data_IF_606137076166
#
_entry.id   IF_606137076166
#
_cell.length_a   1.000
_cell.length_b   1.000
_cell.length_c   1.000
_cell.angle_alpha   90.00
_cell.angle_beta   90.00
_cell.angle_gamma   90.00
#
_symmetry.space_group_name_H-M   'P 1'
#
loop_
_entity.id
_entity.type
_entity.pdbx_description
1 polymer ?
#
# COMPACT_ATOMS: atom_id res chain seq x y z
N UNK A 1 -3.69 16.26 -54.33
CA UNK A 1 -2.87 15.32 -53.46
C UNK A 1 -2.64 15.14 -51.56
N UNK A 2 -2.63 16.49 -51.59
CA UNK A 2 -1.93 17.26 -50.13
C UNK A 2 -2.97 17.28 -49.10
N UNK A 3 -4.32 17.71 -50.14
CA UNK A 3 -6.00 17.62 -48.97
C UNK A 3 -5.76 15.96 -48.32
N UNK A 4 -5.31 15.06 -49.37
CA UNK A 4 -6.22 14.11 -49.07
C UNK A 4 -5.20 12.76 -48.13
N UNK A 5 -3.57 13.47 -48.34
CA UNK A 5 -2.95 13.60 -47.24
C UNK A 5 -2.72 13.95 -45.69
N UNK A 6 -3.70 15.13 -45.65
CA UNK A 6 -3.71 15.90 -44.76
C UNK A 6 -5.03 15.15 -43.65
N UNK A 7 -5.99 14.74 -44.42
CA UNK A 7 -6.98 13.97 -44.15
C UNK A 7 -6.69 12.47 -43.44
N UNK A 8 -6.06 12.00 -44.05
CA UNK A 8 -5.41 10.40 -43.72
C UNK A 8 -4.45 10.75 -42.56
N UNK A 9 -3.68 11.80 -42.37
CA UNK A 9 -2.88 12.14 -40.75
C UNK A 9 -4.13 12.51 -39.77
N UNK A 10 -5.24 13.14 -40.16
CA UNK A 10 -5.91 13.94 -39.15
C UNK A 10 -6.64 12.75 -38.26
N UNK A 11 -6.77 11.72 -39.16
CA UNK A 11 -7.59 10.03 -39.10
C UNK A 11 -6.87 9.43 -37.85
N UNK A 12 -5.57 9.41 -38.82
CA UNK A 12 -4.60 8.46 -37.71
C UNK A 12 -3.85 9.19 -36.35
N UNK A 13 -4.29 10.78 -36.55
CA UNK A 13 -4.05 11.43 -35.10
C UNK A 13 -5.45 11.07 -34.46
N UNK A 14 -6.24 10.98 -34.70
CA UNK A 14 -7.64 10.83 -33.55
C UNK A 14 -7.66 9.42 -33.17
N UNK A 15 -6.86 8.67 -33.66
CA UNK A 15 -6.82 7.21 -33.09
C UNK A 15 -6.22 6.70 -31.71
N UNK A 16 -5.21 7.86 -31.46
CA UNK A 16 -3.88 7.66 -30.46
C UNK A 16 -4.89 6.86 -29.28
N UNK A 17 -4.22 5.35 -28.31
CA UNK A 17 -5.33 5.07 -27.36
C UNK A 17 -5.39 5.72 -26.38
N UNK A 18 -5.97 5.87 -25.42
CA UNK A 18 -4.99 6.73 -24.46
C UNK A 18 -5.00 5.40 -23.57
N UNK A 19 -3.65 5.62 -23.08
CA UNK A 19 -2.92 4.06 -21.70
C UNK A 19 -3.72 5.25 -20.57
N UNK A 20 -4.70 3.79 -19.77
CA UNK A 20 -4.81 4.28 -18.53
C UNK A 20 -3.44 4.53 -17.58
N UNK A 21 -2.95 5.84 -17.08
CA UNK A 21 -2.17 5.53 -16.37
C UNK A 21 -2.14 5.04 -14.85
N UNK A 22 -0.90 3.98 -15.03
CA UNK A 22 -1.43 3.10 -13.47
C UNK A 22 -0.56 4.00 -12.64
N UNK A 23 -1.67 4.95 -11.86
CA UNK A 23 -1.03 5.87 -10.31
C UNK A 23 -1.83 4.57 -9.57
N UNK A 24 -0.74 4.29 -8.31
CA UNK A 24 -0.76 3.72 -7.05
C UNK A 24 -0.47 4.74 -6.04
N UNK A 25 -1.33 4.94 -4.96
CA UNK A 25 -0.91 6.30 -3.86
C UNK A 25 -0.87 4.77 -3.04
N UNK A 26 -0.03 5.02 -2.04
CA UNK A 26 0.36 4.74 -1.08
C UNK A 26 0.30 5.75 0.50
N UNK A 27 -0.06 5.05 1.77
CA UNK A 27 -0.49 5.66 2.66
C UNK A 27 0.40 5.31 3.94
N UNK A 28 1.20 5.73 4.32
CA UNK A 28 1.83 5.16 5.86
C UNK A 28 1.77 6.48 6.77
N UNK A 29 2.43 5.92 7.94
CA UNK A 29 2.51 6.64 9.21
C UNK A 29 3.71 7.03 9.47
N UNK A 30 4.83 8.02 9.61
CA UNK A 30 5.63 8.58 9.96
C UNK A 30 6.16 8.00 11.59
N UNK A 31 7.20 8.16 12.34
CA UNK A 31 7.44 7.98 13.65
C UNK A 31 7.34 8.89 14.41
N UNK A 32 6.68 9.84 13.99
CA UNK A 32 5.92 11.00 14.45
C UNK A 32 4.63 11.05 15.00
N UNK A 33 4.12 9.84 14.14
CA UNK A 33 2.82 9.23 13.85
C UNK A 33 1.91 10.24 12.96
N UNK A 34 2.59 10.95 12.01
CA UNK A 34 2.10 11.62 10.99
C UNK A 34 1.13 10.75 9.53
N UNK A 35 0.53 10.96 9.68
CA UNK A 35 0.09 10.45 7.79
C UNK A 35 0.91 10.88 6.67
N UNK A 36 1.40 10.08 5.93
CA UNK A 36 1.67 10.85 4.71
C UNK A 36 0.82 10.15 3.24
N UNK A 37 1.09 10.39 2.24
CA UNK A 37 0.53 10.33 1.23
C UNK A 37 1.16 10.03 0.21
N UNK A 38 1.69 9.36 -0.54
CA UNK A 38 2.35 9.86 -2.29
C UNK A 38 2.60 8.28 -2.79
N UNK A 39 3.14 8.41 -4.28
CA UNK A 39 2.94 7.23 -5.11
C UNK A 39 4.08 6.32 -5.11
N UNK A 40 4.99 6.39 -3.65
CA UNK A 40 6.36 5.56 -3.77
C UNK A 40 6.61 5.64 -1.89
N UNK A 41 7.18 4.91 -1.21
CA UNK A 41 7.03 5.18 0.15
C UNK A 41 8.34 4.96 0.32
N UNK A 42 8.91 6.13 1.06
CA UNK A 42 10.93 6.21 1.21
C UNK A 42 11.25 5.08 1.61
N UNK A 43 12.76 4.65 1.29
CA UNK A 43 13.35 2.92 1.76
C UNK A 43 13.62 3.16 3.43
N UNK A 44 13.28 4.55 4.20
CA UNK A 44 13.28 4.27 5.78
C UNK A 44 11.89 4.01 6.19
N UNK A 45 10.88 3.89 5.22
CA UNK A 45 9.66 3.56 5.64
C UNK A 45 9.27 2.21 4.83
N UNK A 46 10.18 1.31 4.58
CA UNK A 46 9.94 0.22 3.83
C UNK A 46 9.29 -0.82 4.79
N UNK A 47 9.72 -1.38 5.61
CA UNK A 47 9.56 -1.26 6.79
C UNK A 47 7.77 -1.50 7.83
N UNK A 48 7.73 -0.31 7.60
CA UNK A 48 6.48 0.68 8.59
C UNK A 48 5.59 0.10 7.82
N UNK A 49 4.56 0.15 8.74
CA UNK A 49 2.97 -0.38 8.17
C UNK A 49 2.75 0.80 6.95
N UNK A 50 1.85 -0.09 5.86
CA UNK A 50 1.28 0.91 5.14
C UNK A 50 0.17 0.29 4.15
N UNK A 51 -0.43 1.52 3.38
CA UNK A 51 -2.03 1.00 2.96
C UNK A 51 -1.81 1.61 1.37
N UNK A 52 -2.16 0.56 0.76
CA UNK A 52 -1.98 0.65 -1.08
C UNK A 52 -3.61 0.97 -1.15
N UNK A 53 -3.65 2.27 -2.05
CA UNK A 53 -4.94 2.72 -2.45
C UNK A 53 -4.95 2.71 -3.76
N UNK A 54 -6.15 2.20 -4.83
CA UNK A 54 -5.99 2.76 -6.08
C UNK A 54 -7.15 4.45 -6.10
N UNK A 55 -6.80 4.40 -7.55
CA UNK A 55 -7.27 5.85 -8.05
C UNK A 55 -8.61 6.62 -7.50
N UNK A 56 -9.38 5.59 -6.67
CA UNK A 56 -10.81 6.34 -6.38
C UNK A 56 -10.51 6.74 -4.67
N UNK A 57 -9.37 6.51 -3.99
CA UNK A 57 -8.91 6.40 -3.01
C UNK A 57 -9.41 4.52 -1.56
N UNK A 58 -9.72 3.80 -1.96
CA UNK A 58 -10.07 2.54 -1.68
C UNK A 58 -9.00 1.96 -1.59
N UNK A 59 -8.75 1.46 -0.36
CA UNK A 59 -7.46 0.34 0.41
C UNK A 59 -7.64 -0.87 -0.46
N UNK A 60 -6.79 -1.07 -1.09
CA UNK A 60 -6.79 -2.11 -1.99
C UNK A 60 -5.34 -3.39 -1.32
N UNK A 61 -4.71 -2.79 -0.58
CA UNK A 61 -3.86 -3.68 0.11
C UNK A 61 -3.45 -3.25 1.54
N UNK A 62 -3.34 -3.98 2.62
CA UNK A 62 -2.77 -3.14 4.07
C UNK A 62 -1.36 -4.28 4.11
N UNK A 63 -0.49 -3.57 4.34
CA UNK A 63 1.03 -3.82 4.48
C UNK A 63 1.14 -3.55 6.09
N UNK A 64 0.71 -4.72 6.89
CA UNK A 64 1.15 -4.34 8.36
C UNK A 64 2.57 -4.27 8.88
N UNK A 65 2.87 -3.24 9.89
CA UNK A 65 4.04 -3.33 10.27
C UNK A 65 5.00 -4.26 10.67
N UNK A 66 6.23 -4.53 10.29
CA UNK A 66 6.97 -5.75 11.87
C UNK A 66 6.66 -5.52 12.82
N UNK A 67 6.02 -6.49 13.36
CA UNK A 67 5.83 -6.27 15.01
C UNK A 67 7.61 -5.33 15.53
N UNK A 68 6.99 -4.31 16.40
CA UNK A 68 8.23 -3.74 17.20
C UNK A 68 8.71 -4.94 18.72
N UNK A 69 9.58 -5.04 18.63
CA UNK A 69 10.31 -5.69 19.62
C UNK A 69 9.68 -5.61 20.50
N UNK A 70 9.30 -4.85 21.00
CA UNK A 70 8.13 -4.25 22.48
C UNK A 70 6.99 -5.23 22.14
N UNK A 71 6.46 -5.35 20.69
CA UNK A 71 4.92 -5.92 21.18
C UNK A 71 5.11 -7.31 20.58
N UNK A 72 6.13 -8.00 20.05
CA UNK A 72 6.67 -8.77 20.15
C UNK A 72 6.89 -9.32 22.03
N UNK A 73 7.80 -9.01 22.32
CA UNK A 73 7.62 -9.19 23.98
C UNK A 73 6.27 -9.36 24.74
N UNK A 74 5.81 -8.01 24.32
CA UNK A 74 4.47 -8.44 25.07
C UNK A 74 3.57 -9.68 24.65
N UNK A 75 3.47 -9.72 23.20
CA UNK A 75 2.71 -11.03 22.52
C UNK A 75 2.79 -12.23 23.15
N UNK A 76 4.51 -12.45 23.16
CA UNK A 76 5.26 -13.08 23.83
C UNK A 76 4.69 -13.87 25.55
N UNK A 77 4.69 -12.57 25.85
CA UNK A 77 4.46 -12.44 27.76
C UNK A 77 2.64 -12.75 27.48
N UNK A 78 2.11 -12.68 26.92
CA UNK A 78 0.65 -12.67 27.08
C UNK A 78 0.18 -13.99 26.61
N UNK A 79 0.73 -14.97 25.55
CA UNK A 79 1.03 -16.30 24.97
C UNK A 79 1.22 -17.51 26.21
N UNK A 80 3.08 -16.67 26.88
CA UNK A 80 3.18 -17.33 28.19
C UNK A 80 2.18 -17.13 29.21
N UNK A 81 1.35 -16.15 30.00
CA UNK A 81 0.33 -16.30 30.88
C UNK A 81 -0.97 -17.12 30.43
N UNK A 82 -0.97 -17.34 28.87
CA UNK A 82 -2.17 -17.67 28.74
C UNK A 82 -2.05 -19.79 28.60
N UNK A 83 -0.63 -19.62 28.39
CA UNK A 83 -0.06 -21.25 28.50
C UNK A 83 -0.61 -21.64 30.50
N UNK A 84 0.19 -20.94 31.09
CA UNK A 84 -0.68 -21.24 32.21
C UNK A 84 -1.65 -21.01 32.34
N UNK A 85 -2.39 -20.60 32.49
CA UNK A 85 -3.48 -20.30 32.59
C UNK A 85 -4.59 -21.91 32.33
N UNK A 86 -4.00 -22.15 30.59
CA UNK A 86 -4.50 -23.47 30.54
C UNK A 86 -3.75 -24.97 31.37
N UNK A 87 -2.70 -24.46 30.96
CA UNK A 87 -2.05 -25.69 32.36
C UNK A 87 -3.02 -26.13 33.81
N UNK A 88 -3.17 -24.64 34.34
CA UNK A 88 -4.00 -24.76 35.58
C UNK A 88 -5.61 -25.31 35.57
N UNK A 89 -5.93 -24.96 34.12
CA UNK A 89 -7.32 -25.49 34.21
C UNK A 89 -7.55 -27.06 33.70
N UNK A 90 -6.38 -27.45 33.56
CA UNK A 90 -6.49 -29.09 32.99
C UNK A 90 -5.55 -29.98 34.10
N UNK A 91 -5.09 -29.62 35.04
CA UNK A 91 -4.35 -29.92 36.12
C UNK A 91 -5.48 -29.87 37.57
#
# INVERSE_FOLDING_TARGET
>A
MQRRLLILISIVLLTLPVLPAAARTFKWVDEKGITHYGDSIPVQYKNAGNVELNKRGIVIRKNTPALTDEQIKQRDDDIAKQKLEEQKKIG
#
